data_IF_844762485207
#
_entry.id   IF_844762485207
#
_cell.length_a   1.000
_cell.length_b   1.000
_cell.length_c   1.000
_cell.angle_alpha   90.00
_cell.angle_beta   90.00
_cell.angle_gamma   90.00
#
_symmetry.space_group_name_H-M   'P 1'
#
loop_
_entity.id
_entity.type
_entity.pdbx_description
1 polymer ?
#
# COMPACT_ATOMS: atom_id res chain seq x y z
N UNK A 1 67.55 -11.76 -3.51
CA UNK A 1 66.62 -11.47 -4.64
C UNK A 1 65.28 -11.72 -4.11
N UNK A 2 64.18 -11.60 -4.07
CA UNK A 2 62.63 -12.14 -3.46
C UNK A 2 61.87 -12.35 -5.17
N UNK A 3 61.87 -13.83 -5.32
CA UNK A 3 60.53 -14.29 -6.35
C UNK A 3 59.60 -13.78 -5.72
N UNK A 4 58.80 -13.37 -6.83
CA UNK A 4 57.52 -12.82 -6.60
C UNK A 4 56.62 -14.14 -7.36
N UNK A 5 55.96 -14.56 -6.32
CA UNK A 5 54.65 -15.65 -6.97
C UNK A 5 53.60 -14.98 -7.49
N UNK A 6 53.71 -14.96 -9.23
CA UNK A 6 52.59 -14.61 -9.58
C UNK A 6 51.38 -15.45 -9.54
N UNK A 7 50.33 -15.06 -8.93
CA UNK A 7 49.36 -16.09 -8.52
C UNK A 7 48.31 -15.75 -9.95
N UNK A 8 48.52 -17.13 -10.49
CA UNK A 8 47.88 -17.19 -12.11
C UNK A 8 46.24 -17.40 -11.44
N UNK A 9 45.48 -16.58 -11.84
CA UNK A 9 44.13 -16.91 -11.54
C UNK A 9 44.15 -17.19 -13.25
N UNK A 10 43.52 -18.83 -13.46
CA UNK A 10 43.27 -19.54 -14.31
C UNK A 10 42.34 -18.67 -15.53
N UNK A 11 41.70 -19.05 -16.78
CA UNK A 11 40.77 -18.34 -17.69
C UNK A 11 39.98 -18.25 -17.57
N UNK A 12 39.58 -19.74 -17.23
CA UNK A 12 38.14 -20.25 -16.91
C UNK A 12 37.71 -20.04 -15.66
N UNK A 13 38.36 -19.32 -14.95
CA UNK A 13 37.66 -19.10 -13.75
C UNK A 13 37.06 -17.15 -13.83
N UNK A 14 37.72 -16.52 -14.60
CA UNK A 14 37.06 -15.00 -15.18
C UNK A 14 35.76 -15.24 -16.08
N UNK A 15 36.21 -16.38 -16.50
CA UNK A 15 34.93 -16.51 -17.81
C UNK A 15 33.97 -17.12 -17.03
N UNK A 16 33.65 -18.26 -15.77
CA UNK A 16 32.81 -18.15 -15.17
C UNK A 16 32.16 -17.29 -14.25
N UNK A 17 32.90 -16.38 -14.04
CA UNK A 17 32.51 -15.03 -13.00
C UNK A 17 32.14 -14.36 -14.08
N UNK A 18 32.21 -13.98 -15.13
CA UNK A 18 31.59 -12.57 -16.11
C UNK A 18 30.53 -13.83 -16.68
N UNK A 19 30.07 -15.05 -16.77
CA UNK A 19 28.78 -15.62 -17.29
C UNK A 19 27.82 -15.17 -15.92
N UNK A 20 28.22 -15.95 -14.75
CA UNK A 20 27.45 -15.78 -13.81
C UNK A 20 27.04 -14.17 -13.00
N UNK A 21 27.90 -13.11 -13.71
CA UNK A 21 27.56 -11.88 -13.41
C UNK A 21 26.70 -11.41 -14.55
N UNK A 22 27.14 -11.62 -15.69
CA UNK A 22 26.10 -11.33 -16.85
C UNK A 22 24.52 -12.05 -16.94
N UNK A 23 24.75 -13.57 -16.08
CA UNK A 23 22.92 -13.62 -15.76
C UNK A 23 22.54 -13.23 -15.09
N UNK A 24 23.44 -12.55 -13.89
CA UNK A 24 22.35 -12.24 -12.33
C UNK A 24 22.04 -10.60 -13.10
N UNK A 25 22.85 -10.19 -14.04
CA UNK A 25 22.56 -8.37 -14.83
C UNK A 25 21.38 -8.94 -15.76
N UNK A 26 21.38 -9.96 -16.19
CA UNK A 26 20.32 -10.37 -17.86
C UNK A 26 19.12 -10.76 -16.70
N UNK A 27 19.30 -11.27 -16.08
CA UNK A 27 17.72 -11.92 -14.72
C UNK A 27 17.33 -10.41 -13.91
N UNK A 28 18.05 -10.04 -13.46
CA UNK A 28 17.65 -8.64 -12.94
C UNK A 28 17.00 -7.50 -14.28
N UNK A 29 17.50 -7.39 -15.57
CA UNK A 29 17.17 -6.66 -16.27
C UNK A 29 15.92 -7.39 -16.72
N UNK A 30 15.84 -8.46 -16.84
CA UNK A 30 14.15 -9.16 -17.81
C UNK A 30 13.21 -9.20 -16.57
N UNK A 31 13.70 -8.89 -15.32
CA UNK A 31 12.54 -9.14 -14.07
C UNK A 31 12.04 -6.95 -14.02
N UNK A 32 13.16 -6.09 -14.40
CA UNK A 32 12.99 -4.93 -14.48
C UNK A 32 12.02 -4.41 -15.94
N UNK A 33 12.15 -5.07 -17.12
CA UNK A 33 11.42 -5.02 -18.59
C UNK A 33 10.09 -5.55 -18.04
N UNK A 34 9.66 -6.76 -17.40
CA UNK A 34 8.47 -7.47 -17.13
C UNK A 34 7.72 -6.83 -16.27
N UNK A 35 8.55 -6.14 -15.44
CA UNK A 35 7.66 -5.22 -14.24
C UNK A 35 7.22 -3.80 -14.91
N UNK A 36 7.91 -3.65 -15.95
CA UNK A 36 8.26 -2.24 -16.31
C UNK A 36 6.82 -2.06 -17.70
N UNK A 37 6.62 -3.16 -18.26
CA UNK A 37 5.75 -3.43 -19.26
C UNK A 37 3.97 -4.01 -19.17
N UNK A 38 4.43 -4.22 -18.10
CA UNK A 38 3.23 -5.01 -16.60
C UNK A 38 2.56 -3.76 -16.41
N UNK A 39 3.53 -2.27 -15.93
CA UNK A 39 2.54 -1.68 -15.28
C UNK A 39 2.11 -0.82 -16.14
N UNK A 40 2.82 -0.66 -17.64
CA UNK A 40 2.59 0.23 -18.61
C UNK A 40 1.10 0.02 -19.53
N UNK A 41 1.03 -1.39 -19.29
CA UNK A 41 -0.27 -1.82 -20.11
C UNK A 41 -1.74 -1.84 -18.77
N UNK A 42 -1.41 -2.09 -17.50
CA UNK A 42 -2.41 -1.74 -16.48
C UNK A 42 -2.75 0.03 -16.65
N UNK A 43 -1.33 1.04 -16.53
CA UNK A 43 -1.51 2.28 -16.45
C UNK A 43 -3.07 2.69 -17.58
N UNK A 44 -3.02 1.90 -18.66
CA UNK A 44 -4.44 2.22 -19.59
C UNK A 44 -5.98 2.35 -18.54
N UNK A 45 -6.18 1.29 -18.07
CA UNK A 45 -7.44 1.31 -17.08
C UNK A 45 -7.15 2.42 -16.03
N UNK A 46 -6.07 2.56 -15.80
CA UNK A 46 -5.90 4.19 -14.56
C UNK A 46 -6.41 5.22 -15.23
N UNK A 47 -6.00 5.48 -16.34
CA UNK A 47 -5.95 6.40 -17.40
C UNK A 47 -7.64 6.95 -17.89
N UNK A 48 -8.31 5.40 -18.21
CA UNK A 48 -9.76 5.05 -18.59
C UNK A 48 -10.38 5.80 -16.99
N UNK A 49 -10.11 5.31 -15.83
CA UNK A 49 -10.82 5.58 -14.67
C UNK A 49 -10.65 6.93 -14.27
N UNK A 50 -9.62 7.92 -14.36
CA UNK A 50 -9.17 9.28 -14.34
C UNK A 50 -10.14 10.26 -14.97
N UNK A 51 -10.70 9.57 -16.03
CA UNK A 51 -11.28 10.67 -16.91
C UNK A 51 -13.05 10.16 -16.12
N UNK A 52 -13.69 9.19 -15.54
CA UNK A 52 -14.55 8.56 -15.14
C UNK A 52 -14.79 9.84 -13.49
N UNK A 53 -14.04 9.92 -12.83
CA UNK A 53 -13.49 10.76 -11.80
C UNK A 53 -13.92 12.20 -11.57
N UNK A 54 -14.85 12.57 -10.64
CA UNK A 54 -15.14 13.80 -10.73
C UNK A 54 -13.67 14.49 -10.89
N UNK A 55 -13.77 15.90 -10.86
CA UNK A 55 -12.33 16.73 -10.49
C UNK A 55 -13.27 18.79 -10.54
N UNK A 56 -12.85 19.34 -9.34
CA UNK A 56 -13.32 20.32 -8.96
C UNK A 56 -12.22 21.30 -9.37
N UNK A 57 -10.76 20.84 -10.12
CA UNK A 57 -9.81 21.27 -10.16
C UNK A 57 -8.70 20.87 -10.78
N UNK A 58 -7.47 21.25 -11.90
CA UNK A 58 -6.76 20.44 -12.36
C UNK A 58 -5.24 19.96 -11.36
N UNK A 59 -5.43 20.20 -10.08
CA UNK A 59 -4.88 19.92 -8.92
C UNK A 59 -5.51 18.71 -8.57
N UNK A 60 -6.82 18.32 -8.42
CA UNK A 60 -7.44 17.10 -8.12
C UNK A 60 -7.38 15.85 -9.45
N UNK A 61 -7.05 16.32 -10.82
CA UNK A 61 -6.14 15.55 -11.42
C UNK A 61 -4.42 14.85 -11.18
N UNK A 62 -3.82 15.75 -11.28
CA UNK A 62 -2.59 15.60 -10.30
C UNK A 62 -2.61 14.80 -9.02
N UNK A 63 -3.39 15.26 -8.15
CA UNK A 63 -3.24 14.12 -7.20
C UNK A 63 -3.72 12.54 -7.23
N UNK A 64 -5.34 12.61 -7.69
CA UNK A 64 -5.85 11.10 -8.21
C UNK A 64 -4.87 10.47 -8.60
N UNK A 65 -4.38 11.30 -10.39
CA UNK A 65 -3.62 10.52 -10.92
C UNK A 65 -2.46 10.19 -9.94
N UNK A 66 -1.62 10.60 -9.63
CA UNK A 66 -0.33 10.43 -8.27
C UNK A 66 -0.79 9.30 -7.40
N UNK A 67 -2.26 9.40 -6.80
CA UNK A 67 -2.21 8.28 -5.67
C UNK A 67 -2.37 6.88 -6.62
N UNK A 68 -3.57 6.60 -7.79
CA UNK A 68 -3.51 5.46 -8.80
C UNK A 68 -2.07 4.72 -9.09
N UNK A 69 -1.52 5.75 -9.34
CA UNK A 69 0.00 4.76 -9.85
C UNK A 69 1.00 4.28 -8.95
N UNK A 70 0.74 5.75 -7.30
CA UNK A 70 1.14 5.08 -5.99
C UNK A 70 0.62 3.90 -5.88
N UNK A 71 -0.92 3.66 -5.46
CA UNK A 71 -1.07 2.19 -5.50
C UNK A 71 -1.01 0.95 -6.42
N UNK A 72 -0.86 1.10 -7.45
CA UNK A 72 -0.65 0.25 -8.65
C UNK A 72 1.14 -0.49 -8.28
N UNK A 73 1.76 0.58 -7.66
CA UNK A 73 3.47 0.56 -7.65
C UNK A 73 3.26 -0.40 -6.49
N UNK A 74 2.59 0.27 -5.21
CA UNK A 74 1.72 -0.78 -3.71
C UNK A 74 1.09 -1.83 -4.06
N UNK A 75 0.37 -2.09 -5.18
CA UNK A 75 -0.24 -3.63 -5.54
C UNK A 75 0.84 -4.33 -5.99
N UNK A 76 1.91 -3.76 -7.03
CA UNK A 76 2.49 -4.83 -7.85
C UNK A 76 3.62 -5.19 -6.62
N UNK A 77 4.08 -4.11 -5.54
CA UNK A 77 5.12 -4.59 -4.23
C UNK A 77 4.58 -5.56 -3.31
N UNK A 78 3.27 -5.88 -3.17
CA UNK A 78 2.73 -6.09 -2.13
C UNK A 78 2.42 -7.82 -3.28
N UNK A 79 2.49 -7.82 -4.57
CA UNK A 79 2.10 -9.07 -5.37
C UNK A 79 3.37 -10.26 -5.08
N UNK A 80 4.38 -9.17 -5.36
CA UNK A 80 5.99 -9.78 -5.66
C UNK A 80 6.11 -10.18 -4.10
N UNK A 81 5.81 -9.70 -3.12
CA UNK A 81 6.48 -10.25 -1.80
C UNK A 81 5.37 -11.23 -0.66
N UNK A 82 4.47 -11.16 -1.81
CA UNK A 82 3.63 -12.24 -0.74
C UNK A 82 2.69 -11.67 0.29
N UNK A 83 2.72 -10.47 0.15
CA UNK A 83 1.91 -9.51 0.80
C UNK A 83 0.78 -9.39 0.84
N UNK A 84 -0.78 -9.54 2.12
CA UNK A 84 -1.92 -10.13 1.49
C UNK A 84 -2.15 -8.57 1.98
N UNK A 85 -3.04 -7.92 1.50
CA UNK A 85 -3.58 -6.77 1.57
C UNK A 85 -5.24 -6.38 0.94
N UNK A 86 -5.71 -5.56 1.37
CA UNK A 86 -7.66 -5.22 0.61
C UNK A 86 -7.47 -3.52 1.29
N UNK A 87 -8.26 -3.28 -0.04
CA UNK A 87 -8.55 -1.45 0.45
C UNK A 87 -9.61 -1.53 1.69
N UNK A 88 -9.49 -0.85 2.73
CA UNK A 88 -9.75 -0.22 4.21
C UNK A 88 -10.62 1.40 3.59
N UNK A 89 -11.37 1.36 4.99
CA UNK A 89 -11.86 2.85 5.38
C UNK A 89 -12.81 3.77 4.03
N UNK A 90 -12.47 4.46 3.41
CA UNK A 90 -12.70 5.57 2.87
C UNK A 90 -12.48 4.69 1.47
N UNK A 91 -11.42 4.47 1.00
CA UNK A 91 -11.02 3.86 -0.33
C UNK A 91 -12.14 2.69 -0.50
N UNK A 92 -12.47 1.53 0.67
CA UNK A 92 -13.06 0.92 0.80
C UNK A 92 -14.92 1.67 0.66
N UNK A 93 -15.19 2.12 1.36
CA UNK A 93 -16.15 3.05 0.77
C UNK A 93 -16.65 3.46 -0.59
N UNK A 94 -15.73 3.94 -0.98
CA UNK A 94 -15.86 4.95 -2.19
C UNK A 94 -15.64 3.59 -3.45
N UNK A 95 -15.06 2.53 -3.53
CA UNK A 95 -14.97 1.18 -4.46
C UNK A 95 -16.68 0.92 -4.13
N UNK A 96 -17.42 0.30 -2.76
CA UNK A 96 -18.53 0.15 -2.61
C UNK A 96 -19.52 1.24 -3.29
N UNK A 97 -19.13 2.44 -3.22
CA UNK A 97 -20.39 3.09 -4.00
C UNK A 97 -19.98 3.52 -5.29
N UNK A 98 -19.01 3.39 -5.94
CA UNK A 98 -18.72 3.74 -7.66
C UNK A 98 -17.40 3.20 -7.77
N UNK A 99 -17.20 2.24 -7.03
CA UNK A 99 -15.70 1.25 -7.96
C UNK A 99 -14.50 2.20 -8.73
N UNK A 100 -14.46 3.12 -7.66
CA UNK A 100 -13.83 4.12 -8.45
C UNK A 100 -12.67 5.13 -6.78
N UNK A 101 -12.21 5.71 -7.12
CA UNK A 101 -11.02 6.32 -6.03
C UNK A 101 -12.20 8.06 -5.52
N UNK A 102 -12.43 8.15 -4.45
CA UNK A 102 -13.27 9.36 -4.22
C UNK A 102 -12.58 10.69 -4.83
N UNK A 103 -13.36 11.32 -5.11
CA UNK A 103 -12.94 12.70 -6.08
C UNK A 103 -12.42 13.66 -5.18
N UNK A 104 -12.30 13.71 -3.65
CA UNK A 104 -11.93 14.72 -2.97
C UNK A 104 -10.71 13.46 -1.74
N UNK A 105 -10.36 12.61 -1.91
CA UNK A 105 -9.33 11.75 -1.27
C UNK A 105 -8.06 12.41 -1.61
N UNK A 106 -7.38 12.52 -0.63
CA UNK A 106 -5.31 12.97 -0.65
C UNK A 106 -5.10 11.92 0.17
N UNK A 107 -5.29 10.22 0.29
CA UNK A 107 -5.03 8.75 0.70
C UNK A 107 -5.53 7.61 0.28
N UNK A 108 -5.03 6.48 0.26
CA UNK A 108 -5.74 5.56 0.01
C UNK A 108 -5.15 4.55 1.26
N UNK A 109 -6.19 3.94 1.79
CA UNK A 109 -6.15 3.10 2.91
C UNK A 109 -6.32 1.80 2.44
N UNK A 110 -5.29 0.71 3.03
CA UNK A 110 -5.39 -0.75 3.18
C UNK A 110 -5.14 -1.38 4.38
N UNK A 111 -5.92 -2.35 4.35
CA UNK A 111 -5.41 -3.12 5.26
C UNK A 111 -4.37 -4.03 5.52
N UNK A 112 -3.26 -4.74 5.96
CA UNK A 112 -2.57 -5.83 5.95
C UNK A 112 -2.87 -6.70 7.45
N UNK A 113 -2.58 -8.05 7.47
CA UNK A 113 -2.55 -8.59 8.53
C UNK A 113 -1.47 -8.57 9.41
N UNK A 114 -1.75 -8.04 10.71
CA UNK A 114 -0.48 -8.30 11.51
C UNK A 114 0.80 -9.17 10.99
N UNK A 115 0.48 -10.61 10.86
CA UNK A 115 1.52 -11.47 10.56
C UNK A 115 2.45 -11.26 9.55
N UNK A 116 1.79 -10.36 8.70
CA UNK A 116 2.96 -10.12 7.23
C UNK A 116 3.86 -8.82 7.73
N UNK A 117 3.80 -8.05 8.72
CA UNK A 117 4.28 -6.77 8.89
C UNK A 117 5.97 -7.00 8.64
N UNK A 118 6.66 -8.50 9.41
CA UNK A 118 7.65 -8.59 9.07
C UNK A 118 8.20 -8.69 7.50
N UNK A 119 7.10 -9.02 6.92
CA UNK A 119 7.99 -9.08 5.55
C UNK A 119 7.85 -7.89 4.87
N UNK A 120 6.98 -6.88 5.54
CA UNK A 120 7.50 -5.47 4.77
C UNK A 120 8.37 -4.91 5.77
N UNK A 121 8.95 -5.13 6.90
CA UNK A 121 10.53 -4.77 7.45
C UNK A 121 10.83 -4.86 6.38
N UNK A 122 11.54 -6.55 6.09
CA UNK A 122 12.34 -6.66 5.31
C UNK A 122 12.71 -5.99 3.75
N UNK A 123 11.68 -5.33 3.70
CA UNK A 123 11.69 -4.25 2.53
C UNK A 123 12.30 -3.18 2.23
N UNK A 124 11.98 -2.66 3.52
CA UNK A 124 12.36 -1.00 3.68
C UNK A 124 14.40 -1.66 4.02
N UNK A 125 15.09 -2.57 4.57
CA UNK A 125 16.30 -2.90 4.36
C UNK A 125 16.84 -3.10 3.07
N UNK A 126 16.10 -3.24 1.78
CA UNK A 126 16.81 -3.30 1.11
C UNK A 126 16.45 -2.20 -0.03
N UNK A 127 16.78 -1.04 0.51
CA UNK A 127 16.37 0.41 -0.42
C UNK A 127 16.03 -0.30 -1.75
N UNK A 128 14.86 -0.37 -1.93
CA UNK A 128 14.40 -0.78 -3.13
C UNK A 128 13.69 0.20 -4.26
N UNK A 129 14.16 1.49 -3.69
CA UNK A 129 13.61 2.26 -4.23
C UNK A 129 14.25 4.18 -3.79
N UNK A 130 14.94 5.00 -5.21
CA UNK A 130 14.47 6.65 -5.08
C UNK A 130 13.61 6.63 -4.69
N UNK A 131 12.52 6.49 -5.66
CA UNK A 131 11.39 7.29 -5.75
C UNK A 131 10.19 6.63 -4.32
N UNK A 132 9.97 5.76 -3.89
CA UNK A 132 9.03 5.33 -2.85
C UNK A 132 9.66 4.99 -1.70
N UNK A 133 9.26 5.16 -0.64
CA UNK A 133 9.81 5.19 0.53
C UNK A 133 8.85 4.03 1.35
N UNK A 134 8.79 3.29 2.29
CA UNK A 134 8.22 2.46 3.23
C UNK A 134 8.67 3.00 4.58
N UNK A 135 7.39 3.53 5.20
CA UNK A 135 8.00 4.37 6.30
C UNK A 135 6.99 3.32 7.93
N UNK A 136 7.47 2.71 8.70
CA UNK A 136 7.20 2.15 9.98
C UNK A 136 7.15 3.07 10.86
N UNK A 137 5.92 2.83 11.63
CA UNK A 137 6.04 3.47 13.32
C UNK A 137 7.01 2.84 13.84
N UNK A 138 7.80 3.19 14.53
CA UNK A 138 9.08 2.22 15.77
C UNK A 138 8.04 1.72 16.47
N UNK A 139 7.14 1.96 17.08
CA UNK A 139 6.02 1.14 18.07
C UNK A 139 5.26 0.27 17.54
N UNK A 140 5.30 -0.42 16.26
CA UNK A 140 3.98 -0.91 15.41
C UNK A 140 3.88 -1.97 16.40
N UNK A 141 4.63 -2.88 16.51
CA UNK A 141 3.88 -3.76 17.95
C UNK A 141 2.84 -3.75 18.73
N UNK A 142 2.68 -2.10 19.27
CA UNK A 142 2.28 -1.92 20.04
C UNK A 142 0.90 -1.26 19.81
N UNK A 143 -0.20 -2.24 20.01
CA UNK A 143 -1.43 -2.50 19.37
C UNK A 143 -2.38 -1.42 19.77
N UNK A 144 -2.22 -0.70 21.41
CA UNK A 144 -2.97 0.54 21.84
C UNK A 144 -2.24 1.77 21.70
N UNK A 145 -2.97 2.32 20.62
CA UNK A 145 -1.79 3.80 20.34
C UNK A 145 -1.73 4.90 21.19
N UNK A 146 -2.40 4.67 22.49
CA UNK A 146 -2.10 5.31 23.56
C UNK A 146 -0.78 4.88 24.67
N UNK A 147 -0.35 3.59 24.36
CA UNK A 147 0.39 2.97 24.77
C UNK A 147 1.80 3.08 24.07
N UNK A 148 1.83 4.11 22.92
CA UNK A 148 2.58 4.29 22.31
C UNK A 148 3.78 5.70 22.45
N UNK A 149 5.01 5.86 22.58
CA UNK A 149 5.40 6.88 22.74
C UNK A 149 5.99 8.22 21.48
N UNK A 150 5.34 9.33 21.23
CA UNK A 150 6.06 10.33 20.59
C UNK A 150 7.19 10.88 20.64
N UNK A 151 7.83 10.76 20.44
CA UNK A 151 9.22 12.25 20.51
C UNK A 151 8.93 12.70 19.48
N UNK A 152 8.69 14.18 19.88
CA UNK A 152 8.82 15.10 18.32
C UNK A 152 10.25 15.30 17.18
N UNK A 153 11.46 14.63 17.94
CA UNK A 153 12.48 14.75 17.25
C UNK A 153 12.72 13.54 15.99
N UNK A 154 11.73 12.41 16.18
CA UNK A 154 11.36 11.37 15.13
C UNK A 154 10.88 11.87 14.19
N UNK A 155 10.12 13.08 14.27
CA UNK A 155 9.87 13.31 12.70
C UNK A 155 8.99 12.43 12.14
N UNK A 156 7.70 12.02 12.55
CA UNK A 156 7.07 11.08 11.90
C UNK A 156 5.81 11.39 12.69
N UNK A 157 4.91 12.03 12.32
CA UNK A 157 3.44 12.46 12.68
C UNK A 157 2.50 10.89 12.76
N UNK A 158 2.57 9.71 12.94
CA UNK A 158 1.75 8.60 12.88
C UNK A 158 0.65 9.30 13.87
N UNK A 159 -0.69 9.63 13.41
CA UNK A 159 -1.10 10.01 14.30
C UNK A 159 -2.14 9.11 14.69
N UNK A 160 -2.55 8.24 13.49
CA UNK A 160 -2.93 6.20 13.82
C UNK A 160 -2.53 5.26 13.34
N UNK A 161 -2.19 5.63 11.52
CA UNK A 161 -1.66 4.23 11.04
C UNK A 161 -0.11 3.75 11.39
N UNK A 162 0.11 2.67 11.14
CA UNK A 162 1.36 1.55 11.77
C UNK A 162 2.44 2.09 10.73
N UNK A 163 2.22 2.32 9.47
CA UNK A 163 2.99 2.18 8.19
C UNK A 163 2.21 3.44 7.38
N UNK A 164 2.97 3.67 6.20
CA UNK A 164 2.74 4.27 5.38
C UNK A 164 3.60 4.39 3.79
N UNK A 165 3.08 3.90 2.76
CA UNK A 165 3.74 3.40 1.10
C UNK A 165 4.12 5.06 0.81
N UNK A 166 4.72 6.05 0.78
CA UNK A 166 5.27 7.34 -0.02
C UNK A 166 5.72 7.26 -1.62
N UNK A 167 5.28 8.38 -1.94
CA UNK A 167 6.01 8.40 -3.15
C UNK A 167 6.57 10.18 -2.99
N UNK A 168 7.61 10.21 -3.14
CA UNK A 168 8.34 11.45 -2.79
C UNK A 168 8.05 12.58 -3.85
N UNK A 169 7.64 11.59 -4.77
CA UNK A 169 7.86 12.89 -6.28
C UNK A 169 6.61 13.71 -5.92
N UNK A 170 5.54 13.22 -5.63
CA UNK A 170 4.48 14.26 -5.84
C UNK A 170 3.56 13.93 -4.39
N UNK A 171 4.74 13.21 -3.24
CA UNK A 171 4.27 13.45 -1.86
C UNK A 171 2.42 13.18 -1.68
N UNK A 172 2.38 12.45 -2.39
CA UNK A 172 1.10 11.19 -1.90
C UNK A 172 1.50 9.77 -1.28
N UNK A 173 0.62 9.16 -0.59
CA UNK A 173 1.02 7.89 0.40
C UNK A 173 -0.36 6.99 0.43
N UNK A 174 0.05 5.61 0.08
CA UNK A 174 -0.99 4.69 1.10
C UNK A 174 -0.74 4.42 2.30
N UNK A 175 -1.71 4.61 3.15
CA UNK A 175 -1.90 4.17 4.75
C UNK A 175 -2.02 2.82 4.72
N UNK A 176 -1.05 2.47 5.78
CA UNK A 176 -1.30 1.20 5.48
C UNK A 176 -1.82 0.79 7.59
N UNK A 177 -2.67 0.24 7.49
CA UNK A 177 -3.75 -0.38 8.69
C UNK A 177 -3.43 -2.00 9.41
N UNK A 178 -2.70 -2.23 10.54
CA UNK A 178 -2.70 -3.75 10.90
C UNK A 178 -3.80 -3.87 11.51
N UNK A 179 -4.41 -5.16 10.73
CA UNK A 179 -5.36 -5.98 11.25
C UNK A 179 -4.66 -7.17 12.12
N UNK A 180 -5.35 -7.40 13.60
CA UNK A 180 -5.32 -8.44 14.87
C UNK A 180 -6.18 -9.32 14.37
N UNK A 181 -6.00 -10.40 14.62
CA UNK A 181 -6.79 -11.86 15.29
C UNK A 181 -6.87 -11.76 16.60
N UNK A 182 -8.12 -11.67 17.30
CA UNK A 182 -8.58 -11.60 17.94
C UNK A 182 -9.95 -13.21 18.61
N UNK A 183 -9.40 -14.31 19.85
CA UNK A 183 -10.40 -15.18 20.02
C UNK A 183 -11.23 -14.65 20.56
N UNK A 184 -12.53 -15.03 20.80
CA UNK A 184 -13.37 -14.72 21.76
C UNK A 184 -14.35 -15.92 21.89
N UNK A 185 -14.32 -17.11 22.59
CA UNK A 185 -15.27 -18.01 22.95
C UNK A 185 -15.43 -18.58 21.96
N UNK A 186 -14.39 -19.27 20.88
CA UNK A 186 -14.58 -19.98 19.85
C UNK A 186 -14.92 -18.84 18.48
N UNK A 187 -15.01 -17.56 18.43
CA UNK A 187 -15.26 -17.00 17.39
C UNK A 187 -13.89 -16.11 17.51
N UNK A 188 -13.68 -16.18 15.98
CA UNK A 188 -12.42 -15.76 15.44
C UNK A 188 -12.58 -14.02 15.20
N UNK A 189 -12.24 -12.97 15.56
CA UNK A 189 -12.66 -11.95 15.27
C UNK A 189 -11.10 -10.72 15.08
N UNK A 190 -11.28 -9.86 13.77
CA UNK A 190 -10.23 -8.85 13.19
C UNK A 190 -10.81 -8.09 14.62
N UNK A 191 -9.58 -7.36 15.43
CA UNK A 191 -9.23 -6.11 15.73
C UNK A 191 -8.62 -5.31 15.43
N UNK A 192 -9.44 -4.10 15.05
CA UNK A 192 -8.53 -2.92 15.11
C UNK A 192 -8.61 -1.69 16.25
N UNK A 193 -7.76 -1.64 16.42
CA UNK A 193 -7.54 -0.01 17.67
C UNK A 193 -7.63 1.33 16.64
N UNK A 194 -9.01 2.00 16.79
CA UNK A 194 -9.14 2.94 16.28
C UNK A 194 -8.87 4.37 17.48
N UNK A 195 -8.73 5.48 16.93
CA UNK A 195 -8.02 6.63 17.77
C UNK A 195 -8.24 7.02 19.26
N UNK A 196 -9.21 6.52 19.49
CA UNK A 196 -10.15 6.66 21.04
C UNK A 196 -10.54 5.69 22.18
N UNK A 197 -9.86 4.73 22.05
CA UNK A 197 -10.63 3.69 22.41
C UNK A 197 -11.30 2.81 21.77
N UNK A 198 -11.86 2.95 20.71
CA UNK A 198 -12.70 2.06 20.27
C UNK A 198 -12.14 1.32 19.28
N UNK A 199 -12.53 -0.59 19.60
CA UNK A 199 -12.27 -1.52 19.18
C UNK A 199 -13.30 -2.08 18.11
N UNK A 200 -12.63 -1.86 16.72
CA UNK A 200 -13.63 -2.66 15.54
C UNK A 200 -13.46 -3.56 15.95
N UNK A 201 -14.66 -4.74 16.27
CA UNK A 201 -14.51 -6.09 15.79
C UNK A 201 -15.33 -6.75 14.95
N UNK A 202 -14.77 -7.00 13.76
CA UNK A 202 -15.57 -7.36 12.48
C UNK A 202 -15.30 -9.36 12.76
N UNK A 203 -16.28 -9.71 12.62
CA UNK A 203 -16.42 -11.63 11.85
C UNK A 203 -15.28 -11.36 10.86
N UNK A 204 -14.63 -12.73 10.95
CA UNK A 204 -13.47 -13.07 10.19
C UNK A 204 -14.27 -13.16 8.83
N UNK A 205 -15.56 -13.63 8.49
CA UNK A 205 -16.30 -14.32 7.31
C UNK A 205 -16.30 -13.04 6.68
N UNK A 206 -16.52 -11.66 7.02
CA UNK A 206 -16.98 -10.86 6.53
C UNK A 206 -15.60 -10.20 5.74
N UNK A 207 -14.16 -10.87 5.96
CA UNK A 207 -13.34 -10.35 5.08
C UNK A 207 -12.78 -11.68 4.38
N UNK A 208 -12.60 -12.92 4.72
CA UNK A 208 -12.80 -13.89 4.19
C UNK A 208 -13.31 -14.73 3.36
N UNK A 209 -13.22 -15.44 2.53
CA UNK A 209 -11.79 -15.18 1.91
C UNK A 209 -11.91 -14.08 0.34
N UNK A 210 -11.16 -13.54 0.62
CA UNK A 210 -10.05 -12.02 -0.19
C UNK A 210 -10.99 -12.49 -1.20
N UNK A 211 -11.81 -11.24 -2.15
CA UNK A 211 -12.35 -12.04 -3.58
C UNK A 211 -11.27 -10.91 -4.54
N UNK A 212 -10.95 -10.85 -5.85
CA UNK A 212 -10.67 -10.09 -6.40
C UNK A 212 -11.42 -9.11 -7.05
N UNK A 213 -11.25 -7.73 -7.25
CA UNK A 213 -12.04 -6.66 -7.18
C UNK A 213 -11.48 -5.50 -7.69
N UNK A 214 -11.53 -4.78 -8.78
CA UNK A 214 -10.95 -3.96 -9.48
C UNK A 214 -11.56 -2.21 -8.80
N UNK A 215 -10.25 -1.55 -8.75
CA UNK A 215 -10.77 -0.15 -7.45
C UNK A 215 -10.02 0.51 -8.99
N UNK A 216 -10.57 1.60 -9.69
CA UNK A 216 -10.35 2.61 -10.38
C UNK A 216 -9.34 1.85 -11.60
N UNK A 217 -9.87 0.85 -12.33
CA UNK A 217 -9.16 0.27 -13.10
C UNK A 217 -8.12 -0.68 -12.38
N UNK A 218 -7.40 -0.56 -11.30
CA UNK A 218 -6.52 -1.57 -10.65
C UNK A 218 -6.95 -2.69 -10.24
N UNK A 219 -6.30 -3.85 -10.61
CA UNK A 219 -6.83 -5.26 -9.72
C UNK A 219 -6.41 -5.70 -8.38
N UNK A 220 -6.95 -5.37 -7.32
CA UNK A 220 -7.04 -5.41 -5.83
C UNK A 220 -7.70 -6.18 -5.23
N UNK A 221 -7.30 -6.80 -4.08
CA UNK A 221 -7.89 -7.60 -3.18
C UNK A 221 -9.52 -6.58 -2.51
N UNK A 222 -10.27 -7.14 -2.01
CA UNK A 222 -11.61 -7.08 -1.21
C UNK A 222 -12.16 -7.89 -0.54
N UNK A 223 -12.29 -7.47 0.67
CA UNK A 223 -13.34 -8.64 1.66
C UNK A 223 -14.58 -9.23 1.19
N UNK A 224 -15.03 -10.32 1.10
CA UNK A 224 -15.85 -11.30 1.09
C UNK A 224 -17.27 -10.42 1.27
N UNK A 225 -17.88 -9.70 1.98
CA UNK A 225 -18.68 -9.24 2.83
C UNK A 225 -18.16 -7.10 2.92
N UNK A 226 -17.55 -6.15 1.58
CA UNK A 226 -17.49 -5.48 1.86
C UNK A 226 -18.64 -4.13 2.30
N UNK A 227 -19.90 -4.69 1.87
CA UNK A 227 -20.56 -3.48 2.27
C UNK A 227 -21.07 -3.49 3.98
N UNK A 228 -20.75 -4.98 4.44
CA UNK A 228 -20.62 -5.29 6.02
C UNK A 228 -19.89 -4.85 6.75
N UNK A 229 -18.98 -4.66 6.04
CA UNK A 229 -18.02 -4.59 6.90
C UNK A 229 -17.65 -2.70 7.02
N UNK A 230 -17.49 -2.09 5.50
CA UNK A 230 -17.84 -0.42 5.37
C UNK A 230 -18.69 -0.24 6.63
N UNK A 231 -19.94 -0.91 6.92
CA UNK A 231 -21.46 -0.50 7.13
C UNK A 231 -20.83 -0.22 8.92
N UNK A 232 -19.75 -1.28 9.64
CA UNK A 232 -19.58 -1.83 10.85
C UNK A 232 -18.32 -0.47 11.41
N UNK A 233 -17.95 -0.11 10.28
CA UNK A 233 -16.80 0.86 10.82
C UNK A 233 -17.68 2.50 10.65
N UNK A 234 -18.11 2.60 9.33
CA UNK A 234 -18.81 3.53 9.43
C UNK A 234 -20.59 3.82 9.73
N UNK A 235 -20.78 4.32 10.82
CA UNK A 235 -22.60 4.01 11.48
C UNK A 235 -22.83 4.45 10.67
N UNK A 236 -22.65 5.45 10.11
CA UNK A 236 -23.39 6.42 8.95
C UNK A 236 -23.14 8.07 8.56
N UNK A 237 -21.59 7.98 7.91
CA UNK A 237 -20.83 9.19 8.01
C UNK A 237 -20.42 9.01 6.29
N UNK A 238 -20.86 9.20 5.40
CA UNK A 238 -20.26 9.75 4.53
C UNK A 238 -19.99 10.73 3.81
N UNK A 239 -19.23 11.51 4.43
CA UNK A 239 -19.20 12.67 4.18
C UNK A 239 -19.25 13.04 2.33
N UNK A 240 -20.08 13.23 1.99
CA UNK A 240 -20.62 14.16 0.63
C UNK A 240 -19.88 15.20 0.53
N UNK A 241 -19.28 15.65 -0.38
CA UNK A 241 -18.83 16.68 -0.98
C UNK A 241 -19.31 16.94 -2.11
N UNK A 242 -19.31 18.55 -2.66
CA UNK A 242 -19.60 18.96 -3.75
C UNK A 242 -18.79 20.35 -4.32
N UNK A 243 -18.32 19.83 -5.78
CA UNK A 243 -17.48 20.97 -5.82
C UNK A 243 -17.85 22.35 -6.34
N UNK A 244 -17.69 23.64 -5.89
CA UNK A 244 -18.25 24.75 -5.48
C UNK A 244 -16.79 25.65 -6.05
N UNK A 245 -16.95 26.53 -7.14
CA UNK A 245 -15.80 27.53 -6.93
C UNK A 245 -14.37 27.05 -7.24
N UNK A 246 -14.32 25.74 -7.65
CA UNK A 246 -12.82 24.75 -7.77
C UNK A 246 -12.64 24.24 -6.27
N UNK A 247 -13.41 24.56 -5.44
CA UNK A 247 -13.27 23.65 -4.10
C UNK A 247 -14.41 22.89 -3.88
N UNK A 248 -12.95 21.38 -3.03
CA UNK A 248 -14.09 20.54 -2.17
C UNK A 248 -15.04 21.22 -1.24
N UNK A 249 -16.46 21.43 -0.98
CA UNK A 249 -16.92 21.87 -0.25
C UNK A 249 -18.14 20.85 0.64
N UNK A 250 -18.35 20.38 1.86
CA UNK A 250 -19.16 19.54 2.80
C UNK A 250 -19.99 19.69 2.46
N UNK A 251 -21.33 18.73 1.66
CA UNK A 251 -22.54 18.91 1.60
C UNK A 251 -23.11 19.11 2.71
N UNK A 252 -24.21 19.91 2.89
CA UNK A 252 -24.91 19.71 4.24
C UNK A 252 -25.99 18.57 4.47
#
# INVERSE_FOLDING_TARGET
MNQVNAYFVPITFISLTSFIIGSLFYDHYQRGYLFTSRLSNETIFIEQALKRIQRCNEEDYLRQRALLYTFQTWNHLAHSHHIRYWIAYKTLASYIQHNDLSPYDDDIDIFIIYQDIPRLINLINANYSSIYELKIHPQWFITKVFNRSYTPSEIINFTIQNTRFINHKNNVSINIWPIYKYYNKHILLFVEYHNFDSLILTPIEWIFPLEPCVFSGIRVWCPAQPKKLTASIYRQTSVYMSCINGSWIKSN
#
